data_IF_928957946623
#
_entry.id   IF_928957946623
#
_cell.length_a   1.000
_cell.length_b   1.000
_cell.length_c   1.000
_cell.angle_alpha   90.00
_cell.angle_beta   90.00
_cell.angle_gamma   90.00
#
_symmetry.space_group_name_H-M   'P 1'
#
loop_
_entity.id
_entity.type
_entity.pdbx_description
1 polymer ?
#
# COMPACT_ATOMS: atom_id res chain seq x y z
N UNK A 1 -22.77 10.70 16.57
CA UNK A 1 -21.58 9.68 16.81
C UNK A 1 -20.45 10.53 16.04
N UNK A 2 -19.11 10.03 17.09
CA UNK A 2 -17.87 10.74 16.14
C UNK A 2 -17.31 10.08 14.95
N UNK A 3 -16.83 10.30 14.20
CA UNK A 3 -16.48 9.66 12.89
C UNK A 3 -14.87 8.93 13.64
N UNK A 4 -14.99 7.40 12.71
CA UNK A 4 -13.56 6.73 13.14
C UNK A 4 -12.36 7.57 12.80
N UNK A 5 -12.24 8.24 11.89
CA UNK A 5 -10.87 9.17 11.30
C UNK A 5 -10.53 10.08 12.80
N UNK A 6 -11.49 10.75 13.50
CA UNK A 6 -11.49 11.53 14.61
C UNK A 6 -10.77 10.21 15.64
N UNK A 7 -11.98 9.12 16.31
CA UNK A 7 -11.82 8.71 17.22
C UNK A 7 -10.60 7.53 17.01
N UNK A 8 -9.76 7.44 16.43
CA UNK A 8 -8.77 6.44 16.40
C UNK A 8 -7.47 7.13 15.10
N UNK A 9 -7.16 8.29 15.02
CA UNK A 9 -6.58 8.79 14.61
C UNK A 9 -5.21 8.50 14.84
N UNK A 10 -4.81 8.46 16.53
CA UNK A 10 -3.79 8.04 16.63
C UNK A 10 -3.24 6.37 15.98
N UNK A 11 -4.22 5.55 16.06
CA UNK A 11 -4.05 3.91 15.51
C UNK A 11 -3.87 4.00 14.00
N UNK A 12 -4.71 4.87 13.52
CA UNK A 12 -4.62 5.38 12.03
C UNK A 12 -3.54 5.48 11.54
N UNK A 13 -2.50 6.37 11.97
CA UNK A 13 -1.42 7.13 11.90
C UNK A 13 -0.03 5.92 12.16
N UNK A 14 -0.58 5.27 13.35
CA UNK A 14 0.65 4.02 13.81
C UNK A 14 0.48 2.54 12.79
N UNK A 15 -0.37 2.87 12.01
CA UNK A 15 -1.11 1.61 10.73
C UNK A 15 -0.43 2.01 9.36
N UNK A 16 -0.15 3.35 8.99
CA UNK A 16 0.44 3.58 7.91
C UNK A 16 1.39 3.39 7.88
N UNK A 17 2.29 3.78 9.03
CA UNK A 17 4.22 3.80 9.70
C UNK A 17 4.37 2.69 9.40
N UNK A 18 3.71 1.62 10.08
CA UNK A 18 3.83 0.03 9.83
C UNK A 18 3.40 -0.38 8.01
N UNK A 19 2.71 0.21 7.69
CA UNK A 19 2.98 -0.22 5.89
C UNK A 19 3.99 0.22 5.46
N UNK A 20 4.45 1.74 5.99
CA UNK A 20 5.50 1.88 5.17
C UNK A 20 6.77 1.48 5.74
N UNK A 21 6.84 1.20 7.15
CA UNK A 21 8.25 0.24 7.86
C UNK A 21 8.34 -1.63 6.97
N UNK A 22 6.74 -1.84 6.14
CA UNK A 22 6.81 -3.12 5.36
C UNK A 22 7.11 -2.95 4.24
N UNK A 23 6.70 -1.84 3.45
CA UNK A 23 7.43 -1.58 1.94
C UNK A 23 9.27 -1.10 2.02
N UNK A 24 9.43 -0.64 3.36
CA UNK A 24 11.02 -0.32 3.10
C UNK A 24 11.29 0.66 1.95
N UNK A 25 10.85 1.68 1.82
CA UNK A 25 10.93 2.74 1.01
C UNK A 25 12.41 2.68 0.41
N UNK A 26 12.74 3.12 -0.97
CA UNK A 26 13.97 3.05 -1.64
C UNK A 26 14.56 4.40 -1.03
N UNK A 27 15.54 4.79 -1.71
CA UNK A 27 15.79 6.22 -1.24
C UNK A 27 15.10 7.30 -1.92
N UNK A 28 14.66 7.32 -2.94
CA UNK A 28 13.43 8.05 -3.76
C UNK A 28 12.07 8.01 -2.54
N UNK A 29 12.12 7.58 -1.76
CA UNK A 29 10.83 7.03 -0.97
C UNK A 29 9.73 6.39 -2.06
N UNK A 30 10.41 5.34 -2.49
CA UNK A 30 9.45 4.81 -3.54
C UNK A 30 9.30 3.43 -4.06
N UNK A 31 8.97 2.72 -4.24
CA UNK A 31 8.37 1.35 -5.06
C UNK A 31 8.08 0.99 -6.11
N UNK A 32 8.46 0.05 -6.59
CA UNK A 32 8.76 -1.00 -7.80
C UNK A 32 7.33 -1.86 -8.16
N UNK A 33 6.01 -1.78 -8.06
CA UNK A 33 4.98 -2.47 -7.98
C UNK A 33 5.63 -4.33 -8.99
N UNK A 34 6.68 -4.61 -9.92
CA UNK A 34 7.40 -5.69 -9.75
C UNK A 34 7.60 -6.14 -8.92
N UNK A 35 8.63 -5.54 -8.08
CA UNK A 35 9.07 -6.15 -6.63
C UNK A 35 8.50 -6.67 -5.68
N UNK A 36 7.20 -5.29 -5.39
CA UNK A 36 6.15 -5.86 -4.78
C UNK A 36 5.60 -7.14 -4.93
N UNK A 37 5.05 -7.30 -6.30
CA UNK A 37 3.89 -8.19 -6.78
C UNK A 37 4.63 -9.49 -6.56
N UNK A 38 6.12 -9.74 -6.79
CA UNK A 38 6.78 -10.88 -6.42
C UNK A 38 7.14 -10.96 -5.14
N UNK A 39 7.37 -9.93 -4.29
CA UNK A 39 7.78 -10.13 -2.63
C UNK A 39 6.00 -10.70 -1.66
N UNK A 40 6.02 -12.15 -1.72
CA UNK A 40 5.72 -13.15 -1.15
C UNK A 40 5.51 -12.49 0.37
N UNK A 41 6.38 -12.38 1.17
CA UNK A 41 6.69 -11.59 2.47
C UNK A 41 5.72 -10.63 2.90
N UNK A 42 6.36 -9.36 1.90
CA UNK A 42 6.03 -8.36 2.21
C UNK A 42 4.03 -8.14 1.56
N UNK A 43 3.57 -8.70 0.53
CA UNK A 43 2.18 -8.61 0.67
C UNK A 43 1.42 -9.65 2.04
N UNK A 44 2.33 -10.95 2.41
CA UNK A 44 1.46 -11.41 3.51
C UNK A 44 1.53 -10.62 4.53
N UNK A 45 2.64 -10.00 5.19
CA UNK A 45 2.47 -8.29 6.11
C UNK A 45 1.48 -7.87 6.33
N UNK A 46 1.36 -7.46 4.77
CA UNK A 46 0.33 -6.36 4.26
C UNK A 46 -1.25 -6.61 4.52
N UNK A 47 -1.37 -8.27 4.28
CA UNK A 47 -2.83 -8.67 4.26
C UNK A 47 -3.14 -9.12 5.76
N UNK A 48 -2.13 -9.18 6.49
CA UNK A 48 -2.26 -9.49 7.92
C UNK A 48 -3.04 -8.61 8.90
N UNK A 49 -2.56 -7.04 8.44
CA UNK A 49 -3.08 -6.04 8.83
C UNK A 49 -4.41 -5.71 8.73
N UNK A 50 -5.24 -6.97 7.95
CA UNK A 50 -6.61 -6.37 7.51
C UNK A 50 -7.59 -6.42 8.48
N UNK A 51 -7.47 -7.18 9.70
CA UNK A 51 -8.15 -7.44 11.10
C UNK A 51 -7.93 -5.88 11.88
N UNK A 52 -7.12 -4.94 11.89
CA UNK A 52 -6.45 -3.92 12.52
C UNK A 52 -7.16 -2.78 11.45
N UNK A 53 -7.08 -2.67 10.41
CA UNK A 53 -7.63 -1.97 9.23
C UNK A 53 -9.23 -1.95 9.78
N UNK A 54 -9.40 -2.88 9.26
CA UNK A 54 -11.20 -3.33 9.76
C UNK A 54 -12.06 -2.46 10.93
N UNK A 55 -10.81 -2.66 12.33
CA UNK A 55 -11.22 -2.32 13.10
C UNK A 55 -10.88 -0.37 13.07
N UNK A 56 -9.98 -0.14 12.86
CA UNK A 56 -9.70 1.33 12.60
C UNK A 56 -10.47 2.26 12.03
N UNK A 57 -10.88 1.67 10.37
CA UNK A 57 -11.45 2.50 9.98
C UNK A 57 -13.10 1.54 9.00
N UNK A 58 -13.52 2.62 7.99
CA UNK A 58 -14.43 1.95 7.19
C UNK A 58 -13.78 1.89 5.95
N UNK A 59 -14.08 0.42 6.01
CA UNK A 59 -13.08 -0.56 4.88
C UNK A 59 -14.46 -0.41 3.53
N UNK A 60 -15.17 -0.12 3.44
CA UNK A 60 -16.54 -0.54 2.89
C UNK A 60 -15.76 -0.07 1.02
N UNK A 61 -14.99 0.94 1.10
CA UNK A 61 -14.07 1.47 0.07
C UNK A 61 -12.72 1.15 0.28
N UNK A 62 -11.79 0.13 0.97
CA UNK A 62 -11.33 -0.24 0.89
C UNK A 62 -10.72 -1.40 0.29
N UNK A 63 -11.14 -1.63 -0.85
CA UNK A 63 -11.83 -3.56 -1.31
C UNK A 63 -10.31 -4.22 -1.19
N UNK A 64 -9.31 -3.65 -1.08
CA UNK A 64 -7.91 -4.73 -0.21
C UNK A 64 -8.00 -5.94 1.24
N UNK A 65 -9.00 -4.53 2.28
CA UNK A 65 -9.33 -5.04 3.31
C UNK A 65 -11.01 -5.60 3.49
N UNK A 66 -11.61 -5.07 2.58
CA UNK A 66 -13.35 -5.69 2.18
C UNK A 66 -13.47 -7.02 1.76
N UNK A 67 -13.01 -7.31 0.71
CA UNK A 67 -12.87 -8.17 -0.24
C UNK A 67 -11.55 -8.91 -0.87
N UNK A 68 -10.78 -9.10 -0.29
CA UNK A 68 -9.20 -9.40 -0.52
C UNK A 68 -8.82 -10.70 -1.17
N UNK A 69 -10.09 -12.03 -1.41
CA UNK A 69 -10.26 -12.86 -2.08
C UNK A 69 -10.50 -12.19 -3.59
N UNK A 70 -11.07 -11.32 -3.81
CA UNK A 70 -11.99 -10.56 -5.16
C UNK A 70 -10.77 -9.69 -5.91
N UNK A 71 -9.81 -8.94 -5.16
CA UNK A 71 -9.06 -8.20 -5.39
C UNK A 71 -7.35 -8.73 -5.92
N UNK A 72 -7.18 -8.56 -7.41
CA UNK A 72 -6.36 -9.05 -8.20
C UNK A 72 -4.97 -8.65 -6.87
N UNK A 73 -4.87 -7.40 -6.55
CA UNK A 73 -3.56 -7.03 -5.48
C UNK A 73 -4.50 -6.35 -4.65
N UNK A 74 -4.48 -6.80 -3.15
CA UNK A 74 -5.61 -6.45 -2.37
C UNK A 74 -4.39 -5.53 -1.71
N UNK A 75 -3.06 -5.98 -1.68
CA UNK A 75 -2.34 -5.24 -0.58
C UNK A 75 -1.81 -3.83 -1.29
N UNK A 76 -2.34 -3.83 -2.41
CA UNK A 76 -2.10 -2.33 -3.48
C UNK A 76 -3.21 -1.42 -3.01
N UNK A 77 -4.02 -2.68 -2.78
CA UNK A 77 -5.16 -1.10 -2.64
C UNK A 77 -5.32 -0.67 -0.87
N UNK A 78 -4.88 -1.45 -0.47
CA UNK A 78 -4.65 -1.22 0.91
C UNK A 78 -3.46 -0.10 1.20
N UNK A 79 -2.77 -0.12 0.71
CA UNK A 79 -1.28 1.20 0.42
C UNK A 79 -1.94 1.79 0.19
N UNK A 80 -2.52 2.15 -1.32
CA UNK A 80 -2.79 3.16 -1.74
C UNK A 80 -4.06 3.63 -1.38
N UNK A 81 -4.88 3.31 -0.48
CA UNK A 81 -5.86 4.05 0.72
C UNK A 81 -5.64 4.67 2.19
N UNK A 82 -5.02 3.62 2.43
CA UNK A 82 -4.21 3.86 3.77
C UNK A 82 -3.22 5.30 3.86
N UNK A 83 -2.35 4.96 3.18
CA UNK A 83 -1.31 6.01 2.97
C UNK A 83 -1.78 7.79 2.80
N UNK A 84 -2.65 7.62 1.83
CA UNK A 84 -3.67 9.01 1.66
C UNK A 84 -3.25 10.26 3.16
N UNK A 85 -3.23 9.17 4.19
CA UNK A 85 -3.41 10.76 5.10
C UNK A 85 -2.20 11.54 5.44
N UNK A 86 -0.78 11.12 5.25
CA UNK A 86 0.24 11.20 5.30
C UNK A 86 1.18 11.45 3.76
N UNK A 87 0.09 10.70 3.12
CA UNK A 87 1.61 10.64 1.60
C UNK A 87 0.25 11.17 0.47
N UNK A 88 1.04 11.72 -0.05
CA UNK A 88 0.59 11.88 -1.91
C UNK A 88 1.51 11.06 -2.46
N UNK A 89 0.53 9.98 -3.06
CA UNK A 89 1.27 8.91 -3.78
C UNK A 89 0.85 8.96 -5.55
N UNK A 90 2.19 9.41 -5.86
CA UNK A 90 2.65 9.34 -7.73
C UNK A 90 2.83 8.30 -7.96
N UNK A 91 2.25 8.08 -9.31
CA UNK A 91 2.83 6.73 -10.07
C UNK A 91 2.93 7.06 -11.05
N UNK A 92 3.86 6.63 -11.92
CA UNK A 92 4.69 6.71 -13.33
C UNK A 92 5.09 5.35 -14.00
N UNK A 93 4.93 5.37 -14.77
CA UNK A 93 5.11 4.71 -15.66
C UNK A 93 6.53 3.96 -15.56
N UNK A 94 7.27 3.04 -16.14
CA UNK A 94 8.53 2.23 -15.10
C UNK A 94 8.91 0.78 -16.34
N UNK A 95 9.93 0.89 -16.55
CA UNK A 95 10.50 -0.16 -17.47
C UNK A 95 12.13 -0.96 -16.86
N UNK A 96 11.74 -1.98 -16.50
CA UNK A 96 12.86 -2.92 -15.89
C UNK A 96 13.75 -3.29 -17.20
N UNK A 97 15.12 -2.86 -17.40
CA UNK A 97 15.53 -3.56 -18.35
C UNK A 97 15.49 -5.49 -18.08
N UNK A 98 15.44 -5.88 -18.98
CA UNK A 98 16.26 -7.55 -18.89
C UNK A 98 17.08 -7.47 -20.30
N UNK A 99 18.05 -8.57 -19.73
CA UNK A 99 19.61 -8.66 -20.64
C UNK A 99 18.61 -9.53 -21.50
N UNK A 100 19.29 -9.47 -23.02
CA UNK A 100 18.19 -10.37 -24.18
C UNK A 100 16.59 -10.85 -24.06
N UNK A 101 16.07 -9.98 -23.10
CA UNK A 101 14.61 -9.88 -22.89
C UNK A 101 13.91 -8.66 -23.49
N UNK A 102 12.65 -8.69 -23.64
CA UNK A 102 11.89 -7.68 -23.73
C UNK A 102 11.77 -6.72 -22.48
N UNK A 103 11.55 -5.41 -22.55
CA UNK A 103 11.63 -4.66 -21.19
C UNK A 103 10.36 -4.99 -19.98
N UNK A 104 10.17 -5.56 -19.02
CA UNK A 104 9.30 -6.04 -18.45
C UNK A 104 8.94 -4.21 -17.95
N UNK A 105 7.38 -3.77 -18.63
CA UNK A 105 6.55 -2.75 -17.89
C UNK A 105 6.11 -2.78 -16.93
N UNK A 106 6.43 -1.74 -15.94
CA UNK A 106 5.90 -1.42 -14.64
C UNK A 106 5.56 -0.46 -14.02
N UNK A 107 5.14 -0.08 -12.56
CA UNK A 107 5.17 0.87 -11.96
C UNK A 107 5.84 1.23 -10.77
N UNK A 108 6.16 2.50 -11.14
CA UNK A 108 7.06 3.47 -10.02
C UNK A 108 6.15 3.81 -9.36
N UNK A 109 5.58 4.04 -7.85
CA UNK A 109 5.14 4.65 -6.83
C UNK A 109 6.27 5.14 -6.20
N UNK A 110 5.85 6.55 -6.10
CA UNK A 110 6.38 7.62 -5.26
C UNK A 110 5.75 8.13 -4.20
N UNK A 111 5.62 7.89 -3.02
CA UNK A 111 5.33 8.66 -1.54
C UNK A 111 5.79 9.83 -1.45
N UNK A 112 5.21 10.94 -1.31
CA UNK A 112 5.82 12.53 -1.11
C UNK A 112 4.84 13.01 0.49
N UNK A 113 5.50 13.37 1.52
CA UNK A 113 4.79 13.50 2.69
C UNK A 113 3.92 14.73 2.16
N UNK A 114 2.76 14.62 3.08
CA UNK A 114 2.05 15.92 2.74
C UNK A 114 2.40 17.13 3.65
#
# INVERSE_FOLDING_TARGET
>A
MKLKSILYKKEQDELVDKIINILELDNENSIILYDLDNDKIKQDKLLELIPEIRKYYSFSTIIGASEPTKAKRPYLSIIRQLTKSKYKLNSYDYRIKQDGKEDIRTKKYIFELL
#
